data_IF_526465257282
#
_entry.id   IF_526465257282
#
_cell.length_a   1.000
_cell.length_b   1.000
_cell.length_c   1.000
_cell.angle_alpha   90.00
_cell.angle_beta   90.00
_cell.angle_gamma   90.00
#
_symmetry.space_group_name_H-M   'P 1'
#
loop_
_entity.id
_entity.type
_entity.pdbx_description
1 polymer ?
#
# COMPACT_ATOMS: atom_id res chain seq x y z
N UNK A 1 -18.54 -19.52 31.95
CA UNK A 1 -17.39 -20.28 31.85
C UNK A 1 -16.53 -20.87 30.71
N UNK A 2 -17.44 -20.67 29.78
CA UNK A 2 -16.47 -21.26 28.56
C UNK A 2 -15.79 -20.29 27.45
N UNK A 3 -16.65 -19.04 27.68
CA UNK A 3 -15.61 -17.95 26.92
C UNK A 3 -14.49 -17.31 26.85
N UNK A 4 -13.75 -17.44 28.27
CA UNK A 4 -12.79 -17.24 28.80
C UNK A 4 -11.81 -17.72 28.32
N UNK A 5 -11.81 -19.48 28.10
CA UNK A 5 -11.15 -20.21 27.75
C UNK A 5 -10.44 -19.90 26.01
N UNK A 6 -11.57 -19.90 25.31
CA UNK A 6 -11.50 -19.31 23.43
C UNK A 6 -11.00 -18.43 23.19
N UNK A 7 -10.88 -17.35 24.02
CA UNK A 7 -10.17 -15.62 24.32
C UNK A 7 -8.74 -16.12 24.87
N UNK A 8 -8.46 -17.13 25.09
CA UNK A 8 -7.05 -17.61 25.54
C UNK A 8 -6.45 -18.42 24.65
N UNK A 9 -7.15 -19.36 24.44
CA UNK A 9 -6.30 -19.83 22.99
C UNK A 9 -6.14 -19.18 21.48
N UNK A 10 -7.35 -18.24 21.65
CA UNK A 10 -6.92 -17.33 20.17
C UNK A 10 -5.62 -16.54 20.41
N UNK A 11 -5.70 -15.95 21.42
CA UNK A 11 -4.37 -15.15 21.48
C UNK A 11 -3.16 -15.80 22.04
N UNK A 12 -3.13 -16.92 22.45
CA UNK A 12 -2.24 -18.29 22.52
C UNK A 12 -1.54 -19.05 20.81
N UNK A 13 -2.67 -18.70 19.88
CA UNK A 13 -2.22 -18.80 18.81
C UNK A 13 -1.58 -17.58 17.69
N UNK A 14 -2.15 -16.22 18.17
CA UNK A 14 -1.74 -15.04 18.00
C UNK A 14 -0.11 -15.05 18.39
N UNK A 15 0.65 -15.49 19.82
CA UNK A 15 1.70 -15.17 20.40
C UNK A 15 2.59 -16.25 19.37
N UNK A 16 2.20 -17.77 19.09
CA UNK A 16 2.76 -18.63 18.36
C UNK A 16 2.89 -18.09 16.89
N UNK A 17 2.53 -17.26 16.45
CA UNK A 17 2.59 -16.86 15.03
C UNK A 17 3.59 -15.55 14.88
N UNK A 18 3.52 -14.81 16.45
CA UNK A 18 4.36 -14.01 16.58
C UNK A 18 5.74 -14.57 16.59
N UNK A 19 5.77 -15.43 17.32
CA UNK A 19 7.07 -16.40 17.40
C UNK A 19 7.96 -17.36 16.77
N UNK A 20 6.71 -18.07 15.69
CA UNK A 20 7.31 -18.68 14.66
C UNK A 20 7.60 -17.74 13.29
N UNK A 21 7.04 -16.04 13.38
CA UNK A 21 7.85 -14.92 12.60
C UNK A 21 9.42 -14.67 13.09
N UNK A 22 9.82 -14.85 14.88
CA UNK A 22 11.06 -14.41 15.60
C UNK A 22 11.69 -15.64 15.44
N UNK A 23 11.36 -16.85 15.16
CA UNK A 23 12.25 -17.89 14.93
C UNK A 23 12.07 -18.39 13.29
N UNK A 24 11.99 -17.54 12.50
CA UNK A 24 12.28 -17.69 11.14
C UNK A 24 13.63 -16.72 11.56
N UNK A 25 14.97 -17.42 11.85
CA UNK A 25 16.30 -17.63 11.74
C UNK A 25 16.63 -16.03 11.26
N UNK A 26 16.80 -15.28 12.75
CA UNK A 26 17.34 -13.51 12.69
C UNK A 26 19.06 -14.23 12.45
N UNK A 27 19.01 -15.26 12.87
CA UNK A 27 20.92 -15.29 12.87
C UNK A 27 22.25 -16.17 11.75
N UNK A 28 20.88 -15.78 10.60
CA UNK A 28 22.10 -16.58 9.17
C UNK A 28 22.06 -15.02 8.71
N UNK A 29 23.35 -14.41 9.02
CA UNK A 29 23.94 -13.63 8.64
C UNK A 29 24.37 -13.92 7.09
N UNK A 30 23.15 -13.29 6.29
CA UNK A 30 22.78 -13.16 4.68
C UNK A 30 24.23 -12.91 4.38
N UNK A 31 25.24 -13.57 3.67
CA UNK A 31 26.64 -13.12 2.67
C UNK A 31 26.02 -11.98 1.67
N UNK A 32 26.60 -10.78 1.60
CA UNK A 32 26.34 -9.98 0.17
C UNK A 32 25.74 -10.67 -0.98
N UNK A 33 26.22 -12.09 -1.26
CA UNK A 33 25.56 -12.91 -2.29
C UNK A 33 24.38 -13.27 -2.37
N UNK A 34 23.70 -13.91 -0.65
CA UNK A 34 22.63 -14.25 -0.51
C UNK A 34 21.61 -12.83 -0.86
N UNK A 35 22.23 -11.91 -0.72
CA UNK A 35 20.76 -10.99 -0.76
C UNK A 35 20.67 -10.58 -2.59
N UNK A 36 21.11 -10.87 -3.46
CA UNK A 36 21.02 -11.16 -4.89
C UNK A 36 19.84 -11.89 -5.10
N UNK A 37 19.07 -13.11 -4.40
CA UNK A 37 17.96 -13.54 -4.91
C UNK A 37 16.93 -13.48 -5.28
N UNK A 38 16.73 -11.94 -5.08
CA UNK A 38 15.28 -11.32 -5.06
C UNK A 38 15.61 -9.84 -5.14
N UNK A 39 16.81 -9.62 -6.26
CA UNK A 39 16.27 -8.14 -6.88
C UNK A 39 15.09 -7.75 -7.96
N UNK A 40 14.74 -6.53 -7.00
CA UNK A 40 13.83 -6.05 -8.31
C UNK A 40 14.12 -5.29 -8.87
N UNK A 41 15.56 -4.77 -9.74
CA UNK A 41 16.52 -4.45 -10.84
C UNK A 41 15.42 -4.67 -11.85
N UNK A 42 15.47 -3.37 -12.45
CA UNK A 42 14.61 -2.90 -13.92
C UNK A 42 12.98 -2.96 -13.31
N UNK A 43 12.60 -3.38 -12.37
CA UNK A 43 10.75 -2.79 -12.21
C UNK A 43 10.80 -1.47 -11.94
N UNK A 44 9.79 -1.12 -12.27
CA UNK A 44 9.03 -0.29 -11.70
C UNK A 44 7.76 0.12 -10.87
N UNK A 45 7.60 0.35 -9.66
CA UNK A 45 7.21 0.54 -8.54
C UNK A 45 6.26 1.66 -8.50
N UNK A 46 5.13 2.16 -7.91
CA UNK A 46 4.39 3.48 -7.74
C UNK A 46 3.89 3.30 -6.10
N UNK A 47 4.08 3.73 -5.31
CA UNK A 47 3.64 3.89 -4.53
C UNK A 47 2.97 5.23 -3.74
N UNK A 48 1.39 5.23 -3.45
CA UNK A 48 0.84 6.14 -3.24
C UNK A 48 1.04 6.38 -1.57
N UNK A 49 0.95 7.72 -1.43
CA UNK A 49 1.03 8.10 -0.10
C UNK A 49 1.82 8.14 0.54
N UNK A 50 3.27 7.83 -0.39
CA UNK A 50 4.66 7.39 0.12
C UNK A 50 5.28 8.88 0.81
N UNK A 51 5.47 9.64 1.06
CA UNK A 51 5.90 11.23 1.93
C UNK A 51 5.98 10.69 2.86
N UNK A 52 5.48 9.60 3.85
CA UNK A 52 5.89 9.59 5.45
C UNK A 52 5.77 8.22 5.61
N UNK A 53 5.87 7.63 6.84
CA UNK A 53 4.98 6.56 7.58
C UNK A 53 5.27 5.46 7.06
N UNK A 54 4.37 4.47 7.04
CA UNK A 54 4.35 3.01 6.26
C UNK A 54 4.41 3.01 4.50
N UNK A 55 3.85 4.65 3.90
CA UNK A 55 4.14 3.95 2.70
C UNK A 55 5.79 4.12 1.93
N UNK A 56 6.52 5.66 2.69
CA UNK A 56 8.04 6.32 2.68
C UNK A 56 8.93 4.52 3.46
N UNK A 57 8.62 3.81 4.20
CA UNK A 57 9.24 2.90 4.55
C UNK A 57 8.79 1.58 3.13
N UNK A 58 7.79 1.64 3.07
CA UNK A 58 7.75 0.53 1.32
C UNK A 58 8.66 1.13 0.34
N UNK A 59 8.21 2.09 0.21
CA UNK A 59 9.21 3.27 -0.88
C UNK A 59 10.76 2.87 -1.00
N UNK A 60 10.77 3.43 0.19
CA UNK A 60 12.83 2.74 0.95
C UNK A 60 13.34 1.30 0.30
N UNK A 61 12.14 0.68 0.81
CA UNK A 61 12.49 -0.75 0.66
C UNK A 61 12.39 -1.41 -0.60
N UNK A 62 11.41 -1.06 -1.39
CA UNK A 62 11.51 -1.17 -2.89
C UNK A 62 12.76 -0.74 -3.97
N UNK A 63 12.99 0.57 -3.35
CA UNK A 63 14.33 1.21 -4.09
C UNK A 63 15.81 0.37 -3.63
N UNK A 64 15.28 -0.02 -2.42
CA UNK A 64 17.23 -0.97 -1.96
C UNK A 64 17.23 -2.36 -2.16
N UNK A 65 16.09 -3.00 -2.92
CA UNK A 65 16.05 -4.15 -3.26
C UNK A 65 15.88 -3.85 -4.81
N UNK A 66 16.41 -2.91 -5.61
CA UNK A 66 16.70 -2.21 -6.89
C UNK A 66 15.69 -2.28 -7.64
N UNK A 67 14.03 -1.80 -7.50
CA UNK A 67 13.13 -1.20 -7.93
C UNK A 67 13.38 0.74 -8.21
N UNK A 68 12.84 1.20 -9.28
CA UNK A 68 12.69 2.20 -9.54
C UNK A 68 11.53 2.80 -8.86
N UNK A 69 11.50 3.82 -7.55
CA UNK A 69 9.82 4.18 -7.29
C UNK A 69 9.58 5.28 -7.51
N UNK A 70 8.27 5.26 -7.69
CA UNK A 70 7.51 6.50 -7.49
C UNK A 70 6.97 6.74 -6.28
N UNK A 71 7.18 8.28 -5.74
CA UNK A 71 6.53 8.38 -4.54
C UNK A 71 5.57 9.08 -4.96
N UNK A 72 3.99 8.80 -4.58
CA UNK A 72 3.19 9.68 -5.32
C UNK A 72 2.82 10.48 -3.87
N UNK A 73 2.75 11.66 -3.42
CA UNK A 73 1.87 12.07 -2.35
C UNK A 73 1.04 13.38 -2.75
N UNK A 74 0.19 13.74 -1.59
CA UNK A 74 -0.69 14.80 -2.38
C UNK A 74 -0.64 16.20 -1.71
N UNK A 75 0.36 16.63 -0.34
CA UNK A 75 0.50 17.54 0.10
C UNK A 75 1.79 17.53 1.16
N UNK A 76 2.27 17.00 1.22
CA UNK A 76 3.41 16.57 2.30
C UNK A 76 5.14 16.89 1.61
N UNK A 77 5.05 17.89 0.50
CA UNK A 77 6.36 18.11 0.10
C UNK A 77 7.65 17.34 0.56
N UNK A 78 7.88 18.60 2.17
CA UNK A 78 8.88 18.08 2.69
C UNK A 78 9.11 16.54 3.03
N UNK A 79 8.21 16.18 3.38
CA UNK A 79 8.03 14.27 3.76
C UNK A 79 8.79 13.46 2.38
N UNK A 80 8.02 13.81 1.46
CA UNK A 80 8.03 13.25 0.18
C UNK A 80 9.65 13.85 -0.66
N UNK A 81 10.32 14.60 -0.34
CA UNK A 81 11.95 15.06 -0.51
C UNK A 81 12.79 14.59 0.10
N UNK A 82 12.42 14.14 1.75
CA UNK A 82 12.84 13.22 2.60
C UNK A 82 13.18 11.64 2.00
N UNK A 83 11.61 11.39 1.91
CA UNK A 83 12.18 10.02 1.32
C UNK A 83 12.78 9.85 0.33
N UNK A 84 12.68 10.84 -0.71
CA UNK A 84 13.70 10.80 -2.20
C UNK A 84 15.18 10.60 -1.68
N UNK A 85 15.60 11.72 -0.45
CA UNK A 85 16.67 11.94 -0.62
C UNK A 85 17.22 10.72 0.29
N UNK A 86 16.20 9.93 1.27
CA UNK A 86 16.83 8.72 1.96
C UNK A 86 17.30 7.67 0.85
N UNK A 87 16.00 7.29 0.17
CA UNK A 87 16.24 6.55 -1.06
C UNK A 87 17.58 6.63 -1.83
N UNK A 88 18.13 7.46 -2.76
CA UNK A 88 19.18 8.65 -2.89
C UNK A 88 20.49 8.32 -2.36
N UNK A 89 20.54 8.87 -1.11
CA UNK A 89 21.52 8.51 -0.10
C UNK A 89 21.87 6.47 -0.19
N UNK A 90 21.01 6.31 -0.24
CA UNK A 90 20.86 4.47 0.16
C UNK A 90 21.30 3.67 -1.85
N UNK A 91 21.59 4.61 -2.29
CA UNK A 91 22.14 3.92 -4.15
C UNK A 91 20.88 3.80 -4.97
N UNK A 92 19.88 4.31 -4.25
CA UNK A 92 18.41 3.76 -4.75
C UNK A 92 17.87 4.85 -6.29
N UNK A 93 17.25 4.95 -6.64
CA UNK A 93 16.39 5.80 -7.27
C UNK A 93 15.70 5.94 -7.24
N UNK A 94 14.52 7.09 -6.78
CA UNK A 94 12.81 7.38 -7.27
C UNK A 94 12.97 8.49 -7.57
N UNK A 95 11.27 9.01 -8.13
CA UNK A 95 11.29 10.57 -8.40
C UNK A 95 9.61 10.56 -7.28
N UNK A 96 9.55 11.78 -6.98
CA UNK A 96 8.18 11.99 -6.72
C UNK A 96 7.14 13.04 -7.44
N UNK A 97 6.00 12.55 -7.81
CA UNK A 97 4.82 12.63 -8.06
C UNK A 97 4.03 13.47 -7.26
N UNK A 98 3.37 15.05 -6.83
CA UNK A 98 2.37 15.43 -6.32
C UNK A 98 0.87 15.41 -6.86
N UNK A 99 0.25 14.11 -6.72
CA UNK A 99 -1.00 14.32 -7.64
C UNK A 99 -1.99 14.00 -5.97
N UNK A 100 -3.15 14.43 -5.57
CA UNK A 100 -4.10 14.30 -5.15
C UNK A 100 -4.92 13.26 -5.57
N UNK A 101 -4.37 11.64 -5.39
CA UNK A 101 -5.84 10.58 -6.18
C UNK A 101 -6.89 10.62 -5.41
N UNK A 102 -7.67 11.27 -4.57
CA UNK A 102 -8.92 12.13 -4.18
C UNK A 102 -9.76 11.99 -5.49
N UNK A 103 -9.09 12.33 -6.28
CA UNK A 103 -10.06 12.51 -8.18
C UNK A 103 -9.90 11.92 -8.84
N UNK A 104 -10.36 11.15 -9.52
CA UNK A 104 -10.61 10.68 -10.36
C UNK A 104 -9.49 10.77 -11.76
N UNK A 105 -9.73 11.70 -12.40
CA UNK A 105 -8.69 12.43 -13.30
C UNK A 105 -7.22 12.43 -13.16
N UNK A 106 -6.96 12.83 -11.32
CA UNK A 106 -5.54 12.47 -11.21
C UNK A 106 -4.55 11.40 -10.93
N UNK A 107 -5.95 10.02 -10.72
CA UNK A 107 -5.28 8.53 -10.82
C UNK A 107 -4.83 8.38 -12.25
N UNK A 108 -6.04 8.54 -13.39
CA UNK A 108 -5.47 8.55 -14.26
C UNK A 108 -4.23 9.25 -14.77
N UNK A 109 -3.91 10.77 -14.61
CA UNK A 109 -2.90 10.88 -15.16
C UNK A 109 -1.61 10.97 -14.35
N UNK A 110 -2.09 10.42 -13.01
CA UNK A 110 -0.57 9.56 -12.53
C UNK A 110 -0.04 8.51 -13.13
N UNK A 111 -0.75 7.57 -13.29
CA UNK A 111 -0.50 6.36 -13.81
C UNK A 111 -0.38 6.66 -15.41
N UNK A 112 -0.39 7.04 -15.96
CA UNK A 112 -0.09 7.69 -17.59
C UNK A 112 1.56 8.79 -17.42
N UNK A 113 1.28 9.42 -16.61
CA UNK A 113 2.56 10.74 -16.37
C UNK A 113 4.03 9.13 -16.06
N UNK A 114 3.50 8.41 -15.24
CA UNK A 114 4.58 6.85 -14.68
C UNK A 114 4.86 6.37 -15.97
N UNK A 115 3.53 5.87 -16.90
CA UNK A 115 4.03 4.90 -17.82
C UNK A 115 4.80 5.48 -18.86
N UNK A 116 4.58 7.10 -19.53
CA UNK A 116 5.15 7.94 -20.29
C UNK A 116 6.66 7.99 -20.00
N UNK A 117 6.54 8.03 -18.66
CA UNK A 117 7.88 8.27 -18.06
C UNK A 117 9.34 7.53 -18.07
N UNK A 118 8.49 5.90 -17.71
CA UNK A 118 9.23 4.79 -17.07
C UNK A 118 8.82 3.46 -18.41
N UNK A 119 7.79 3.92 -19.26
CA UNK A 119 7.24 3.04 -19.86
C UNK A 119 6.69 2.07 -19.05
N UNK A 120 6.43 1.38 -17.98
CA UNK A 120 5.77 0.55 -17.38
C UNK A 120 5.48 0.98 -15.81
N UNK A 121 4.02 -0.19 -15.65
CA UNK A 121 4.18 -0.11 -13.84
C UNK A 121 4.36 -1.69 -13.67
N UNK A 122 5.37 -1.89 -12.59
CA UNK A 122 5.45 -3.78 -12.23
C UNK A 122 4.89 -3.56 -11.00
N UNK A 123 4.88 -2.77 -10.22
CA UNK A 123 4.34 -2.67 -8.76
C UNK A 123 3.25 -1.72 -8.74
N UNK A 124 2.24 -2.07 -8.32
CA UNK A 124 1.47 -0.78 -7.63
C UNK A 124 0.99 -0.99 -6.07
N UNK A 125 1.52 0.00 -5.48
CA UNK A 125 1.42 -0.07 -3.86
C UNK A 125 0.23 1.18 -3.44
N UNK A 126 -1.07 0.38 -3.12
CA UNK A 126 -2.40 1.49 -2.77
C UNK A 126 -2.05 1.76 -1.24
N UNK A 127 -1.20 2.36 -0.74
CA UNK A 127 -1.00 3.06 0.03
C UNK A 127 -1.45 3.81 1.38
N UNK A 128 -1.80 5.34 0.44
CA UNK A 128 -2.33 6.46 0.40
C UNK A 128 -3.95 6.28 1.01
N UNK A 129 -4.24 6.78 2.29
CA UNK A 129 -5.23 6.42 3.15
C UNK A 129 -5.69 7.41 4.44
N UNK A 130 -6.64 8.12 4.74
CA UNK A 130 -7.37 8.71 5.88
C UNK A 130 -8.01 7.95 6.50
N UNK A 131 -7.66 8.73 8.35
CA UNK A 131 -8.46 8.19 8.88
C UNK A 131 -9.49 9.70 9.71
N UNK A 132 -10.64 9.21 9.84
CA UNK A 132 -11.27 10.54 10.62
C UNK A 132 -12.25 9.65 11.64
N UNK A 133 -11.97 9.88 12.98
CA UNK A 133 -12.85 9.01 14.05
C UNK A 133 -13.46 10.55 14.96
N UNK A 134 -14.76 9.13 14.50
CA UNK A 134 -15.78 10.62 15.47
C UNK A 134 -17.09 9.27 15.31
N UNK A 135 -19.01 9.91 16.01
CA UNK A 135 -19.51 9.49 15.99
C UNK A 135 -20.00 9.23 14.77
N UNK A 136 -20.46 8.33 14.10
CA UNK A 136 -21.47 8.05 12.89
C UNK A 136 -22.40 9.20 12.49
N UNK A 137 -23.03 9.63 13.48
CA UNK A 137 -24.20 10.35 13.46
C UNK A 137 -23.39 11.25 13.02
N UNK A 138 -22.18 12.24 13.30
CA UNK A 138 -21.78 13.54 13.15
C UNK A 138 -21.18 13.75 11.91
N UNK A 139 -20.93 12.24 11.39
CA UNK A 139 -20.18 12.42 10.22
C UNK A 139 -21.32 13.28 8.75
N UNK A 140 -20.75 14.69 8.26
CA UNK A 140 -20.86 15.12 7.13
C UNK A 140 -20.81 14.47 5.94
N UNK A 141 -21.44 14.61 5.09
CA UNK A 141 -21.91 14.21 3.68
C UNK A 141 -19.94 14.55 3.00
N UNK A 142 -19.59 14.85 3.44
CA UNK A 142 -18.12 15.21 2.56
C UNK A 142 -16.87 14.92 3.26
N UNK A 143 -17.09 14.56 4.50
CA UNK A 143 -16.31 13.22 5.22
C UNK A 143 -16.08 12.20 4.73
N UNK A 144 -17.97 11.84 4.67
CA UNK A 144 -18.01 10.91 4.21
C UNK A 144 -17.29 10.13 2.78
N UNK A 145 -17.78 10.89 1.72
CA UNK A 145 -17.25 10.85 0.27
C UNK A 145 -15.87 10.69 0.40
N UNK A 146 -15.32 12.08 1.05
CA UNK A 146 -13.52 12.25 1.04
C UNK A 146 -12.76 10.84 1.25
N UNK A 147 -13.15 10.55 2.30
CA UNK A 147 -12.82 8.91 3.14
C UNK A 147 -12.92 7.69 1.93
N UNK A 148 -14.26 7.89 1.43
CA UNK A 148 -14.21 6.76 0.04
C UNK A 148 -13.44 6.97 -0.96
N UNK A 149 -13.32 7.97 -1.42
CA UNK A 149 -12.75 8.47 -2.63
C UNK A 149 -10.87 7.39 -1.90
N UNK A 150 -10.84 8.21 -1.15
CA UNK A 150 -9.23 7.82 -0.77
C UNK A 150 -8.91 6.58 -0.76
N UNK A 151 -9.73 5.89 -0.14
CA UNK A 151 -9.36 4.75 0.67
C UNK A 151 -10.07 3.59 -0.02
N UNK A 152 -10.94 3.95 -1.37
CA UNK A 152 -11.59 3.00 -1.64
C UNK A 152 -11.55 3.16 -3.51
N UNK A 153 -12.02 4.13 -3.86
CA UNK A 153 -12.17 4.28 -4.87
C UNK A 153 -10.91 4.45 -5.65
N UNK A 154 -9.72 5.28 -4.99
CA UNK A 154 -8.78 5.77 -5.70
C UNK A 154 -7.86 4.17 -5.85
N UNK A 155 -7.66 3.34 -4.72
CA UNK A 155 -7.30 2.35 -5.45
C UNK A 155 -7.58 1.51 -6.49
N UNK A 156 -9.21 1.38 -6.38
CA UNK A 156 -10.08 1.03 -7.75
C UNK A 156 -9.46 1.32 -8.63
N UNK A 157 -9.37 2.42 -9.15
CA UNK A 157 -9.43 3.60 -10.73
C UNK A 157 -7.74 3.01 -10.81
N UNK A 158 -6.75 3.63 -9.52
CA UNK A 158 -5.39 3.34 -10.06
C UNK A 158 -5.06 1.46 -10.25
N UNK A 159 -5.75 0.44 -9.84
CA UNK A 159 -5.48 -0.47 -10.20
C UNK A 159 -6.47 -0.82 -11.59
N UNK A 160 -7.28 -0.34 -11.94
CA UNK A 160 -8.11 -0.40 -13.20
C UNK A 160 -7.02 0.04 -14.32
N UNK A 161 -6.51 1.49 -13.98
CA UNK A 161 -5.90 1.55 -14.95
C UNK A 161 -4.44 1.02 -15.51
N UNK A 162 -3.81 0.96 -14.60
CA UNK A 162 -2.70 -0.13 -14.56
C UNK A 162 -2.95 -1.46 -15.20
N UNK A 163 -3.79 -2.21 -15.12
CA UNK A 163 -4.09 -3.40 -15.29
C UNK A 163 -4.11 -3.69 -16.69
N UNK A 164 -4.52 -3.46 -17.62
CA UNK A 164 -4.25 -3.39 -19.05
C UNK A 164 -2.62 -3.39 -19.72
N UNK A 165 -1.86 -2.97 -19.03
CA UNK A 165 -0.09 -2.80 -19.36
C UNK A 165 0.34 -4.39 -18.30
N UNK A 166 -0.25 -4.42 -17.46
CA UNK A 166 -0.01 -5.56 -16.70
C UNK A 166 -0.59 -7.11 -17.08
N UNK A 167 -1.82 -7.29 -17.67
CA UNK A 167 -1.92 -8.17 -18.26
C UNK A 167 -1.46 -8.35 -19.83
N UNK A 168 -1.22 -7.36 -20.16
CA UNK A 168 -0.07 -7.31 -21.89
C UNK A 168 0.91 -7.75 -21.82
N UNK A 169 1.41 -7.46 -20.29
CA UNK A 169 2.95 -8.32 -20.16
C UNK A 169 2.86 -9.75 -19.47
N UNK A 170 1.77 -10.02 -18.96
CA UNK A 170 1.53 -11.46 -18.24
C UNK A 170 2.17 -10.90 -16.97
N UNK A 171 2.51 -9.60 -16.44
CA UNK A 171 3.20 -9.81 -15.14
C UNK A 171 3.03 -8.56 -14.22
N UNK A 172 2.49 -8.61 -13.37
CA UNK A 172 2.41 -7.33 -12.10
C UNK A 172 2.15 -7.60 -10.95
N UNK A 173 2.44 -6.75 -10.05
CA UNK A 173 1.14 -6.87 -8.74
C UNK A 173 1.01 -5.70 -8.10
N UNK A 174 -0.39 -6.16 -7.61
CA UNK A 174 -0.66 -4.89 -7.04
C UNK A 174 -1.07 -4.97 -5.45
N UNK A 175 -0.85 -4.21 -4.50
CA UNK A 175 -0.56 -4.52 -3.20
C UNK A 175 -1.61 -3.27 -2.45
N UNK A 176 -2.49 -3.64 -2.02
CA UNK A 176 -3.35 -2.93 -1.46
C UNK A 176 -2.91 -3.02 0.48
N UNK A 177 -2.93 -1.66 1.01
CA UNK A 177 -2.71 -1.81 2.77
C UNK A 177 -4.01 -1.64 2.78
N UNK A 178 -4.58 -2.07 3.42
CA UNK A 178 -5.37 -2.50 4.59
C UNK A 178 -5.17 -2.01 5.80
N UNK A 179 -6.63 -2.90 6.57
CA UNK A 179 -6.53 -2.50 8.31
C UNK A 179 -7.79 -3.66 9.15
N UNK A 180 -6.49 -3.87 10.09
CA UNK A 180 -7.67 -4.87 10.59
C UNK A 180 -9.21 -4.46 11.16
N UNK A 181 -9.00 -3.50 11.10
CA UNK A 181 -10.30 -2.51 10.96
C UNK A 181 -11.62 -3.06 9.57
N UNK A 182 -10.83 -3.05 8.91
CA UNK A 182 -11.75 -3.84 7.51
C UNK A 182 -12.18 -5.11 7.99
N UNK A 183 -11.62 -6.31 8.83
CA UNK A 183 -11.90 -7.28 9.11
C UNK A 183 -13.46 -6.98 10.61
N UNK A 184 -12.45 -6.76 11.15
CA UNK A 184 -13.21 -6.33 12.65
C UNK A 184 -14.44 -5.37 12.49
N UNK A 185 -14.46 -4.10 12.21
CA UNK A 185 -15.16 -2.89 12.17
C UNK A 185 -14.37 -2.42 13.72
N UNK A 186 -14.36 -1.25 13.59
CA UNK A 186 -14.42 -0.11 15.08
C UNK A 186 -15.36 0.92 15.08
N UNK A 187 -15.46 1.04 16.52
CA UNK A 187 -16.29 2.36 17.08
C UNK A 187 -15.56 3.42 16.46
N UNK A 188 -16.45 4.58 16.55
CA UNK A 188 -16.07 5.70 16.23
C UNK A 188 -15.20 5.85 14.92
N UNK A 189 -15.10 4.50 13.89
CA UNK A 189 -14.07 4.42 12.87
C UNK A 189 -15.08 3.65 11.81
N UNK A 190 -16.33 4.10 11.59
CA UNK A 190 -17.58 3.21 10.69
C UNK A 190 -16.91 3.25 9.40
N UNK A 191 -17.02 4.77 8.86
CA UNK A 191 -16.74 4.79 7.22
C UNK A 191 -15.46 4.45 6.68
N UNK A 192 -14.19 4.34 8.03
CA UNK A 192 -12.58 3.73 7.92
C UNK A 192 -12.89 2.38 7.49
N UNK A 193 -13.05 1.59 8.31
CA UNK A 193 -13.75 0.51 8.82
C UNK A 193 -14.57 -0.20 7.34
N UNK A 194 -15.51 0.46 6.98
CA UNK A 194 -16.14 0.05 5.87
C UNK A 194 -15.28 0.59 4.79
N UNK A 195 -14.50 1.40 4.32
CA UNK A 195 -13.71 1.34 3.23
C UNK A 195 -12.26 0.45 2.90
N UNK A 196 -11.76 -0.50 4.09
CA UNK A 196 -11.02 -1.30 4.00
C UNK A 196 -11.78 -2.77 3.88
N UNK A 197 -12.52 -2.76 4.53
CA UNK A 197 -13.52 -4.12 4.40
C UNK A 197 -13.62 -4.05 2.80
N UNK A 198 -14.13 -2.96 1.99
CA UNK A 198 -14.18 -2.77 0.66
C UNK A 198 -13.01 -2.99 -0.15
N UNK A 199 -11.88 -2.59 0.67
CA UNK A 199 -10.78 -2.58 -0.55
C UNK A 199 -10.63 -4.37 0.12
N UNK A 200 -10.57 -5.34 1.04
CA UNK A 200 -10.15 -6.69 1.35
C UNK A 200 -11.09 -7.25 0.30
N UNK A 201 -12.45 -7.18 -0.05
CA UNK A 201 -13.18 -7.56 -0.59
C UNK A 201 -12.79 -7.40 -2.13
N UNK A 202 -12.63 -6.30 -2.85
CA UNK A 202 -11.50 -5.74 -3.66
C UNK A 202 -10.73 -6.56 -4.11
N UNK A 203 -10.05 -6.70 -2.88
CA UNK A 203 -8.49 -7.77 -3.93
C UNK A 203 -8.80 -8.81 -3.74
N UNK A 204 -9.46 -9.64 -3.03
CA UNK A 204 -9.93 -10.99 -3.40
C UNK A 204 -10.66 -10.84 -4.67
N UNK A 205 -11.36 -10.37 -4.75
CA UNK A 205 -12.57 -9.79 -6.38
C UNK A 205 -11.55 -10.01 -7.49
N UNK A 206 -10.89 -8.96 -7.69
CA UNK A 206 -9.69 -8.59 -8.96
C UNK A 206 -9.11 -9.78 -8.97
N UNK A 207 -8.12 -10.25 -7.82
CA UNK A 207 -6.90 -11.30 -8.00
C UNK A 207 -8.16 -12.90 -8.49
N UNK A 208 -9.49 -12.94 -8.44
CA UNK A 208 -9.62 -14.41 -9.15
C UNK A 208 -10.24 -13.87 -10.32
N UNK A 209 -10.23 -13.17 -10.87
CA UNK A 209 -10.44 -12.01 -12.40
C UNK A 209 -9.00 -11.82 -13.24
N UNK A 210 -8.43 -12.19 -12.31
CA UNK A 210 -6.60 -11.78 -13.12
C UNK A 210 -5.56 -12.82 -13.30
N UNK A 211 -5.77 -13.57 -11.83
CA UNK A 211 -4.99 -14.55 -11.56
C UNK A 211 -4.84 -15.72 -12.67
#
# INVERSE_FOLDING_TARGET
MHKKKDLGEKINKFYNYFDMIKNLNYNKVRTREEIVMDSLTGKVALVTGASRGIGSAIAKKLALNGASVIINYSKDDIGANNTLKEITKSGGYAKTIKKDISYYSNCIELINEVITTFGKIDILVNNAAKSEIGLFMDFKRENINNLMNINLLAPMYLSQAVLPSMISKGSGNIINISSIWGETGASCEVVYSTTKGGLNLFTKSLAKEVA
#
